data_IF_473905072255
#
_entry.id   IF_473905072255
#
_cell.length_a   1.000
_cell.length_b   1.000
_cell.length_c   1.000
_cell.angle_alpha   90.00
_cell.angle_beta   90.00
_cell.angle_gamma   90.00
#
_symmetry.space_group_name_H-M   'P 1'
#
loop_
_entity.id
_entity.type
_entity.pdbx_description
1 polymer ?
#
# COMPACT_ATOMS: atom_id res chain seq x y z
N UNK A 1 -20.20 6.64 -26.01
CA UNK A 1 -18.90 6.47 -25.82
C UNK A 1 -18.58 5.29 -25.34
N UNK A 2 -17.13 4.99 -25.56
CA UNK A 2 -16.77 3.79 -25.20
C UNK A 2 -16.31 3.59 -23.57
N UNK A 3 -16.93 2.41 -23.03
CA UNK A 3 -16.79 2.20 -21.35
C UNK A 3 -15.55 3.30 -20.89
N UNK A 4 -15.85 3.83 -19.68
CA UNK A 4 -14.29 4.91 -19.44
C UNK A 4 -13.30 3.06 -18.57
N UNK A 5 -12.05 3.48 -18.83
CA UNK A 5 -11.04 2.19 -18.55
C UNK A 5 -11.31 2.02 -16.83
N UNK A 6 -11.36 0.85 -16.86
CA UNK A 6 -11.76 -0.06 -15.14
C UNK A 6 -10.29 0.36 -14.51
N UNK A 7 -10.33 1.22 -13.41
CA UNK A 7 -9.02 2.07 -12.67
C UNK A 7 -8.69 0.51 -11.32
N UNK A 8 -7.69 0.28 -11.00
CA UNK A 8 -7.45 -0.45 -9.96
C UNK A 8 -6.07 0.01 -9.44
N UNK A 9 -6.24 0.31 -7.96
CA UNK A 9 -4.76 0.38 -6.86
C UNK A 9 -4.76 -0.88 -5.87
N UNK A 10 -3.74 -1.60 -5.87
CA UNK A 10 -3.57 -2.51 -4.83
C UNK A 10 -2.50 -2.15 -4.09
N UNK A 11 -3.31 -2.25 -3.04
CA UNK A 11 -2.57 -1.12 -1.62
C UNK A 11 -1.98 -2.81 -0.68
N UNK A 12 -0.55 -2.56 -0.45
CA UNK A 12 -0.09 -4.06 -0.05
C UNK A 12 0.29 -3.70 1.29
N UNK A 13 -0.04 -4.44 2.39
CA UNK A 13 0.72 -4.14 4.15
C UNK A 13 2.03 -4.19 4.39
N UNK A 14 2.56 -5.04 3.25
CA UNK A 14 3.94 -5.35 3.26
C UNK A 14 4.00 -6.63 3.74
N UNK A 15 5.85 -7.32 3.53
CA UNK A 15 6.04 -8.73 3.84
C UNK A 15 5.29 -9.50 2.87
N UNK A 16 4.72 -9.35 1.50
CA UNK A 16 3.84 -10.49 0.95
C UNK A 16 4.47 -11.91 0.32
N UNK A 17 3.60 -12.41 0.37
CA UNK A 17 4.39 -13.40 -0.29
C UNK A 17 4.86 -13.57 -1.21
N UNK A 18 6.52 -14.01 -1.65
CA UNK A 18 6.89 -13.78 -3.12
C UNK A 18 7.72 -15.35 -3.55
N UNK A 19 7.30 -16.51 -2.51
CA UNK A 19 7.82 -18.11 -2.92
C UNK A 19 6.52 -19.00 -2.90
N UNK A 20 5.62 -18.72 -2.26
CA UNK A 20 4.71 -19.56 -1.82
C UNK A 20 3.22 -19.45 -3.00
N UNK A 21 2.34 -19.20 -2.64
CA UNK A 21 1.40 -19.16 -3.12
C UNK A 21 1.18 -17.91 -3.99
N UNK A 22 1.85 -16.81 -3.41
CA UNK A 22 2.11 -15.26 -4.26
C UNK A 22 0.35 -14.93 -4.76
N UNK A 23 -0.08 -14.72 -4.06
CA UNK A 23 -1.73 -15.16 -4.34
C UNK A 23 -2.11 -13.20 -4.59
N UNK A 24 -1.45 -12.32 -3.72
CA UNK A 24 -1.40 -10.76 -4.31
C UNK A 24 -0.74 -10.59 -5.57
N UNK A 25 0.36 -10.97 -5.34
CA UNK A 25 1.41 -10.93 -6.79
C UNK A 25 0.89 -11.42 -8.30
N UNK A 26 0.06 -12.35 -7.92
CA UNK A 26 -0.88 -13.28 -9.35
C UNK A 26 -1.50 -12.32 -8.97
N UNK A 27 -2.70 -11.51 -7.97
CA UNK A 27 -3.31 -10.51 -8.15
C UNK A 27 -3.13 -9.46 -9.57
N UNK A 28 -2.21 -8.91 -8.70
CA UNK A 28 -1.35 -7.85 -9.21
C UNK A 28 -1.26 -7.76 -10.86
N UNK A 29 -0.51 -9.27 -11.22
CA UNK A 29 -0.53 -9.58 -12.60
C UNK A 29 -1.49 -9.64 -13.46
N UNK A 30 -2.70 -10.78 -12.93
CA UNK A 30 -3.73 -10.78 -13.82
C UNK A 30 -4.41 -9.45 -13.77
N UNK A 31 -4.35 -8.16 -13.09
CA UNK A 31 -5.15 -6.72 -12.97
C UNK A 31 -3.94 -6.11 -14.48
N UNK A 32 -2.84 -6.27 -14.49
CA UNK A 32 -1.95 -5.85 -15.04
C UNK A 32 -2.40 -6.49 -16.80
N UNK A 33 -2.96 -7.56 -16.89
CA UNK A 33 -3.43 -7.92 -18.36
C UNK A 33 -2.53 -9.12 -18.30
N UNK A 34 -2.39 -10.19 -17.38
CA UNK A 34 -2.07 -11.52 -17.52
C UNK A 34 -0.52 -11.66 -18.04
N UNK A 35 -0.69 -12.50 -19.37
CA UNK A 35 0.31 -12.67 -20.30
C UNK A 35 1.12 -11.60 -21.46
N UNK A 36 -0.58 -10.14 -21.08
CA UNK A 36 0.35 -9.32 -21.77
C UNK A 36 0.96 -7.70 -21.24
N UNK A 37 0.75 -8.23 -20.01
CA UNK A 37 1.28 -7.67 -19.17
C UNK A 37 2.91 -6.62 -19.23
N UNK A 38 2.88 -5.37 -19.31
CA UNK A 38 4.22 -5.14 -19.27
C UNK A 38 4.46 -3.99 -17.69
N UNK A 39 5.19 -4.53 -17.27
CA UNK A 39 5.31 -4.41 -15.96
C UNK A 39 6.74 -3.34 -15.61
N UNK A 40 6.29 -2.03 -14.93
CA UNK A 40 7.62 -1.71 -14.38
C UNK A 40 7.67 -1.44 -12.88
N UNK A 41 8.69 -1.86 -12.36
CA UNK A 41 9.37 -2.06 -10.74
C UNK A 41 9.73 -0.81 -10.25
N UNK A 42 9.16 -0.10 -9.04
CA UNK A 42 10.21 1.29 -8.83
C UNK A 42 10.58 1.01 -7.52
N UNK A 43 11.81 0.35 -7.45
CA UNK A 43 12.75 0.19 -6.21
C UNK A 43 13.03 1.45 -5.58
N UNK A 44 12.63 2.41 -5.79
CA UNK A 44 13.23 3.73 -5.41
C UNK A 44 13.53 3.77 -4.02
N UNK A 45 12.38 3.36 -2.90
CA UNK A 45 12.12 3.13 -1.64
C UNK A 45 13.38 2.39 -0.92
N UNK A 46 13.78 1.52 -1.58
CA UNK A 46 14.88 0.18 -1.22
C UNK A 46 16.22 0.90 -1.01
N UNK A 47 16.68 0.24 0.11
CA UNK A 47 18.27 0.65 0.00
C UNK A 47 18.96 0.12 -0.89
N UNK A 48 18.61 -1.30 -1.15
CA UNK A 48 18.69 -2.56 -2.40
C UNK A 48 18.14 -2.42 -3.38
N UNK A 49 17.93 -1.79 -3.96
CA UNK A 49 16.96 -1.34 -5.41
C UNK A 49 17.35 -2.55 -6.58
N UNK A 50 18.42 -3.20 -6.80
CA UNK A 50 18.59 -4.07 -7.48
C UNK A 50 18.24 -5.36 -7.46
N UNK A 51 18.66 -5.94 -6.15
CA UNK A 51 17.99 -6.88 -5.17
C UNK A 51 16.36 -6.98 -5.31
N UNK A 52 15.63 -6.14 -5.14
CA UNK A 52 14.24 -5.69 -5.01
C UNK A 52 13.63 -6.10 -6.80
N UNK A 53 14.64 -5.12 -7.14
CA UNK A 53 14.04 -5.41 -9.03
C UNK A 53 14.08 -7.01 -9.49
N UNK A 54 15.56 -7.61 -9.12
CA UNK A 54 15.82 -9.36 -9.39
C UNK A 54 13.98 -9.91 -8.93
N UNK A 55 13.93 -9.70 -7.43
CA UNK A 55 13.15 -10.85 -6.91
C UNK A 55 12.00 -10.68 -7.14
N UNK A 56 11.43 -9.29 -7.27
CA UNK A 56 10.12 -8.95 -8.26
C UNK A 56 10.13 -9.41 -9.76
N UNK A 57 10.85 -9.12 -10.72
CA UNK A 57 11.18 -9.37 -12.07
C UNK A 57 11.12 -10.91 -12.43
N UNK A 58 11.72 -12.05 -11.10
CA UNK A 58 11.50 -13.74 -11.12
C UNK A 58 10.18 -13.51 -10.86
N UNK A 59 9.46 -13.19 -10.07
CA UNK A 59 8.38 -13.38 -9.89
C UNK A 59 7.29 -13.13 -10.61
N UNK A 60 7.23 -11.94 -11.09
CA UNK A 60 6.27 -11.61 -12.20
C UNK A 60 6.24 -12.37 -13.12
N UNK A 61 7.56 -12.95 -13.89
CA UNK A 61 8.36 -13.42 -14.98
C UNK A 61 8.05 -14.55 -14.74
N UNK A 62 7.70 -15.25 -13.78
CA UNK A 62 6.91 -16.38 -13.58
C UNK A 62 5.94 -17.11 -12.98
N UNK A 63 5.40 -15.73 -12.84
CA UNK A 63 3.72 -15.42 -13.37
C UNK A 63 3.58 -15.25 -15.10
N UNK A 64 4.32 -15.25 -15.74
CA UNK A 64 3.88 -15.11 -17.20
C UNK A 64 3.42 -13.35 -17.46
N UNK A 65 4.02 -12.70 -17.06
CA UNK A 65 3.92 -11.07 -17.99
C UNK A 65 4.85 -11.20 -19.25
N UNK A 66 4.45 -10.47 -19.99
CA UNK A 66 5.11 -10.25 -21.32
C UNK A 66 6.77 -9.50 -21.02
N UNK A 67 6.89 -8.14 -19.84
CA UNK A 67 7.54 -7.96 -19.68
C UNK A 67 7.88 -7.05 -18.21
N UNK A 68 8.68 -7.25 -18.05
CA UNK A 68 9.05 -6.32 -16.66
C UNK A 68 10.58 -5.63 -16.82
N UNK A 69 10.06 -4.06 -16.31
CA UNK A 69 11.41 -3.05 -16.43
C UNK A 69 11.30 -2.52 -15.54
N UNK A 70 12.80 -1.57 -15.17
CA UNK A 70 12.82 -0.59 -13.54
C UNK A 70 12.55 0.51 -14.11
N UNK A 71 12.21 1.22 -13.33
CA UNK A 71 12.06 3.24 -13.33
C UNK A 71 13.00 3.24 -11.75
N UNK A 72 13.93 3.58 -11.26
CA UNK A 72 14.47 4.30 -10.24
C UNK A 72 15.58 5.40 -10.94
N UNK A 73 14.58 6.84 -10.34
CA UNK A 73 15.20 8.14 -10.32
C UNK A 73 16.14 8.51 -9.13
N UNK A 74 17.91 8.62 -9.72
CA UNK A 74 19.03 8.36 -8.64
C UNK A 74 18.54 10.09 -7.82
N UNK A 75 17.76 10.80 -8.15
CA UNK A 75 17.26 11.80 -7.81
C UNK A 75 15.94 12.75 -8.04
N UNK A 76 15.78 13.91 -7.10
CA UNK A 76 14.43 14.38 -7.91
C UNK A 76 14.43 15.02 -9.09
N UNK A 77 15.63 15.41 -9.62
CA UNK A 77 15.88 16.20 -11.18
C UNK A 77 15.36 15.00 -11.91
N UNK A 78 16.39 13.65 -12.08
CA UNK A 78 16.35 12.67 -12.89
C UNK A 78 14.85 11.83 -12.54
N UNK A 79 13.77 12.28 -11.67
CA UNK A 79 12.67 12.58 -11.68
C UNK A 79 11.81 12.73 -13.06
N UNK A 80 12.48 13.28 -13.64
CA UNK A 80 11.96 13.99 -14.99
C UNK A 80 12.44 13.71 -16.07
N UNK A 81 13.18 12.98 -16.08
CA UNK A 81 13.69 11.93 -17.17
C UNK A 81 12.55 11.26 -18.50
N UNK A 82 13.01 11.65 -19.60
CA UNK A 82 11.89 11.16 -20.68
C UNK A 82 11.66 10.12 -20.94
N UNK A 83 13.13 9.23 -20.36
CA UNK A 83 12.69 7.56 -20.65
C UNK A 83 12.19 7.34 -19.25
N UNK A 84 12.15 7.72 -18.12
CA UNK A 84 11.50 6.92 -17.05
C UNK A 84 10.23 7.25 -17.38
N UNK A 85 9.63 8.13 -17.27
CA UNK A 85 8.07 8.92 -17.63
C UNK A 85 7.76 7.89 -18.81
N UNK A 86 8.20 7.82 -19.87
CA UNK A 86 7.92 7.08 -21.18
C UNK A 86 7.34 5.99 -20.50
N UNK A 87 8.54 4.91 -19.77
CA UNK A 87 8.22 3.72 -19.48
C UNK A 87 7.02 3.71 -18.75
N UNK A 88 6.87 4.58 -17.74
CA UNK A 88 5.68 4.08 -16.89
C UNK A 88 4.59 4.68 -17.64
N UNK A 89 3.99 5.43 -18.67
CA UNK A 89 3.38 5.74 -19.47
C UNK A 89 2.71 4.52 -20.72
N UNK A 90 3.77 3.79 -20.86
CA UNK A 90 3.74 2.29 -21.66
C UNK A 90 3.64 1.16 -21.04
N UNK A 91 3.47 1.04 -19.30
CA UNK A 91 3.14 0.22 -18.97
C UNK A 91 1.50 0.00 -18.57
N UNK A 92 1.18 -1.35 -18.06
CA UNK A 92 0.12 -2.04 -18.17
C UNK A 92 0.00 -2.37 -16.59
N UNK A 93 1.04 -2.38 -15.80
CA UNK A 93 0.68 -2.19 -14.45
C UNK A 93 2.35 -1.77 -13.39
N UNK A 94 2.15 -0.85 -12.95
CA UNK A 94 3.18 -0.24 -11.92
C UNK A 94 3.27 -0.90 -10.40
N UNK A 95 4.39 -1.36 -9.98
CA UNK A 95 4.34 -2.23 -8.75
C UNK A 95 5.90 -1.18 -8.01
N UNK A 96 5.21 -0.37 -7.03
CA UNK A 96 6.09 0.45 -6.05
C UNK A 96 6.95 -0.49 -4.63
N UNK A 97 8.08 -0.53 -4.71
CA UNK A 97 8.62 -1.54 -3.29
C UNK A 97 8.41 -1.00 -2.21
N UNK A 98 8.78 -1.81 -0.99
CA UNK A 98 8.92 -1.31 -0.42
C UNK A 98 10.31 -0.51 0.44
N UNK A 99 9.97 0.03 1.24
CA UNK A 99 11.73 0.62 2.12
C UNK A 99 11.71 1.84 2.51
N UNK A 100 12.20 3.11 2.79
CA UNK A 100 12.21 4.33 2.86
C UNK A 100 10.79 5.13 2.25
N UNK A 101 9.59 5.31 2.69
CA UNK A 101 8.41 6.39 2.27
C UNK A 101 8.95 7.75 1.85
N UNK A 102 10.17 8.27 2.71
CA UNK A 102 9.73 9.75 2.50
C UNK A 102 10.77 10.06 1.88
N UNK A 103 12.20 8.94 1.05
CA UNK A 103 12.58 9.17 -0.32
C UNK A 103 12.07 8.72 -1.27
N UNK A 104 10.77 8.35 -1.28
CA UNK A 104 10.23 7.77 -2.29
C UNK A 104 9.33 8.80 -2.52
N UNK A 105 8.47 9.42 -1.71
CA UNK A 105 7.92 10.74 -1.45
C UNK A 105 8.40 12.61 -2.24
N UNK A 106 9.60 11.97 -1.86
CA UNK A 106 10.94 13.00 -1.79
C UNK A 106 11.45 12.80 -3.14
N UNK A 107 11.58 12.00 -3.82
CA UNK A 107 11.82 11.83 -5.05
C UNK A 107 10.49 11.78 -6.57
N UNK A 108 9.33 11.35 -5.86
CA UNK A 108 8.31 11.01 -7.25
C UNK A 108 7.27 12.07 -7.28
N UNK A 109 6.89 12.57 -6.05
CA UNK A 109 5.92 13.23 -5.59
C UNK A 109 5.96 14.66 -6.40
N UNK A 110 5.11 15.18 -6.92
CA UNK A 110 4.73 16.52 -7.73
C UNK A 110 6.25 16.77 -8.62
N UNK A 111 6.87 15.15 -9.30
CA UNK A 111 7.58 15.43 -10.56
C UNK A 111 6.72 14.90 -11.96
N UNK A 112 7.69 14.80 -12.99
CA UNK A 112 6.81 14.44 -14.08
C UNK A 112 6.49 12.96 -14.04
N UNK A 113 7.70 11.85 -13.38
CA UNK A 113 7.63 10.80 -12.91
C UNK A 113 5.82 10.60 -12.04
N UNK A 114 6.03 11.63 -11.01
CA UNK A 114 4.73 11.14 -10.08
C UNK A 114 3.33 11.63 -11.00
N UNK A 115 3.37 12.52 -12.22
CA UNK A 115 2.41 12.86 -12.94
C UNK A 115 2.54 11.43 -13.75
N UNK A 116 3.49 10.51 -14.12
CA UNK A 116 3.11 9.56 -15.28
C UNK A 116 2.82 8.69 -14.37
N UNK A 117 2.34 8.48 -12.83
CA UNK A 117 1.82 7.25 -12.74
C UNK A 117 0.30 7.53 -12.39
N UNK A 118 0.35 9.01 -12.33
CA UNK A 118 -1.56 9.27 -11.93
C UNK A 118 -1.88 8.96 -13.53
N UNK A 119 -1.18 9.56 -14.71
CA UNK A 119 -1.70 8.73 -16.09
C UNK A 119 -1.81 7.60 -16.10
N UNK A 120 -1.11 6.80 -15.92
CA UNK A 120 -0.76 5.25 -15.70
C UNK A 120 -2.46 5.15 -14.92
N UNK A 121 -2.85 5.18 -13.98
CA UNK A 121 -3.79 4.59 -12.90
C UNK A 121 -4.90 5.34 -14.05
N UNK A 122 -5.09 6.48 -14.27
CA UNK A 122 -6.03 6.72 -14.76
C UNK A 122 -6.90 6.30 -16.48
N UNK A 123 -5.49 5.85 -16.92
CA UNK A 123 -5.56 5.05 -18.08
C UNK A 123 -5.73 3.78 -17.85
N UNK A 124 -6.04 3.18 -16.81
CA UNK A 124 -6.38 1.73 -16.06
C UNK A 124 -5.23 1.03 -16.37
N UNK A 125 -3.79 1.12 -16.41
CA UNK A 125 -2.90 0.88 -15.83
C UNK A 125 -3.28 0.68 -14.09
N UNK A 126 -3.24 -0.97 -13.71
CA UNK A 126 -3.01 -1.06 -12.12
C UNK A 126 -1.83 -0.61 -11.49
N UNK A 127 -1.55 0.37 -10.45
CA UNK A 127 -0.70 0.25 -9.65
C UNK A 127 -0.60 -0.06 -8.29
N UNK A 128 0.16 -0.80 -7.85
CA UNK A 128 0.27 -1.31 -6.94
C UNK A 128 1.78 -1.31 -6.04
N UNK A 129 1.82 -0.94 -4.65
CA UNK A 129 2.77 -0.65 -3.91
C UNK A 129 2.79 -1.44 -2.54
N UNK A 130 3.77 -1.93 -2.05
CA UNK A 130 3.90 -2.68 -0.85
C UNK A 130 4.16 -1.75 0.09
N UNK A 131 4.04 -1.85 1.67
CA UNK A 131 5.08 -0.86 2.78
C UNK A 131 4.98 0.46 2.35
N UNK A 132 6.09 1.05 2.07
CA UNK A 132 6.31 2.47 1.87
C UNK A 132 5.64 2.77 0.11
N UNK A 133 5.40 1.40 -0.45
CA UNK A 133 5.26 1.95 -1.36
C UNK A 133 3.26 2.10 -1.46
N UNK A 134 2.68 1.54 -0.63
CA UNK A 134 1.43 1.42 0.09
C UNK A 134 0.93 2.62 0.52
N UNK A 135 1.74 2.95 1.56
CA UNK A 135 1.44 4.38 2.27
C UNK A 135 1.48 5.97 1.08
N UNK A 136 2.09 6.27 0.35
CA UNK A 136 2.48 7.04 -0.36
C UNK A 136 1.36 6.72 -1.46
N UNK A 137 0.25 6.12 -1.99
CA UNK A 137 -0.77 6.17 -2.81
C UNK A 137 -1.78 7.02 -1.99
N UNK A 138 -1.61 7.52 -1.07
CA UNK A 138 -2.44 8.63 0.05
C UNK A 138 -1.98 10.50 -0.50
N UNK A 139 -3.11 11.06 -0.03
CA UNK A 139 -2.76 12.07 -0.41
C UNK A 139 -2.19 12.67 0.46
N UNK A 140 -2.72 12.06 1.79
CA UNK A 140 -1.80 12.49 2.88
C UNK A 140 -1.39 11.35 3.54
N UNK A 141 0.34 10.83 3.78
CA UNK A 141 1.12 9.93 3.99
C UNK A 141 1.68 9.81 4.94
N UNK A 142 1.40 8.72 5.73
CA UNK A 142 2.18 8.74 6.86
C UNK A 142 3.62 7.96 7.06
N UNK A 143 4.63 9.64 7.29
CA UNK A 143 5.97 9.64 7.44
C UNK A 143 6.53 8.96 8.24
N UNK A 144 6.18 9.18 9.60
CA UNK A 144 6.65 8.71 11.15
C UNK A 144 5.82 8.89 11.85
N UNK A 145 5.98 7.86 12.78
CA UNK A 145 4.55 7.93 14.21
C UNK A 145 5.07 6.48 15.27
N UNK A 146 4.25 7.22 16.24
CA UNK A 146 4.76 5.85 16.93
C UNK A 146 3.65 4.70 17.22
N UNK A 147 4.24 3.66 17.65
CA UNK A 147 3.32 2.18 17.88
C UNK A 147 2.85 2.36 18.88
N UNK A 148 1.60 1.76 19.17
CA UNK A 148 0.76 1.14 20.13
C UNK A 148 -0.83 1.54 20.18
N UNK A 149 -1.58 1.08 20.85
CA UNK A 149 -3.24 0.93 20.83
C UNK A 149 -3.20 2.48 21.20
N UNK A 150 -2.58 3.37 22.49
CA UNK A 150 -3.67 4.25 22.30
C UNK A 150 -3.64 5.96 21.63
N UNK A 151 -4.68 5.95 21.26
CA UNK A 151 -4.37 6.95 20.29
C UNK A 151 -3.77 8.67 21.07
N UNK A 152 -2.69 8.99 20.51
CA UNK A 152 -2.12 10.20 21.16
C UNK A 152 -1.87 11.21 20.44
N UNK A 153 -1.54 12.91 21.10
CA UNK A 153 -2.06 13.68 20.24
C UNK A 153 -0.33 14.18 19.27
N UNK A 154 -0.02 14.61 18.34
CA UNK A 154 1.17 14.75 17.61
C UNK A 154 2.39 13.84 17.64
N UNK A 155 1.93 12.62 17.51
CA UNK A 155 2.56 11.18 17.74
C UNK A 155 2.85 10.39 16.63
N UNK A 156 2.27 11.28 15.39
CA UNK A 156 3.12 11.25 13.86
C UNK A 156 2.92 12.40 12.97
N UNK A 157 3.38 12.29 12.57
CA UNK A 157 3.98 12.71 10.48
C UNK A 157 3.70 12.33 9.77
N UNK A 158 2.50 13.85 9.08
CA UNK A 158 1.99 13.66 7.59
C UNK A 158 2.64 14.46 6.66
N UNK A 159 3.21 13.39 5.24
CA UNK A 159 3.74 14.10 4.19
C UNK A 159 2.97 14.06 3.22
N UNK A 160 3.00 15.09 2.19
CA UNK A 160 2.58 14.54 0.66
C UNK A 160 3.05 12.85 -0.04
N UNK A 161 1.76 12.54 -0.16
CA UNK A 161 1.56 11.51 -0.76
C UNK A 161 1.28 11.77 -2.54
N UNK A 162 1.33 10.43 -3.43
CA UNK A 162 0.57 10.83 -4.98
C UNK A 162 -0.48 10.96 -5.02
N UNK A 163 -1.60 11.28 -4.04
CA UNK A 163 -3.25 11.56 -4.18
C UNK A 163 -3.84 10.70 -4.75
N UNK A 164 -3.25 9.47 -4.89
CA UNK A 164 -4.12 7.97 -6.12
C UNK A 164 -5.00 7.50 -5.04
N UNK A 165 -5.53 7.56 -4.05
CA UNK A 165 -6.20 7.68 -2.80
C UNK A 165 -6.90 8.72 -1.88
N UNK A 166 -7.37 9.76 -2.47
CA UNK A 166 -8.39 10.81 -2.07
C UNK A 166 -9.02 10.57 -0.87
N UNK A 167 -8.86 10.91 0.16
CA UNK A 167 -9.76 10.80 1.53
C UNK A 167 -9.74 9.91 2.02
N UNK A 168 -8.54 9.14 2.26
CA UNK A 168 -7.78 7.39 3.11
C UNK A 168 -6.66 7.76 3.54
N UNK A 169 -6.16 7.56 4.59
CA UNK A 169 -4.61 7.46 5.02
C UNK A 169 -4.40 6.32 5.19
N UNK A 170 -3.17 5.83 4.78
CA UNK A 170 -2.95 4.27 4.45
C UNK A 170 -1.80 4.37 5.35
N UNK A 171 -2.15 3.14 6.42
CA UNK A 171 -1.20 2.70 7.32
C UNK A 171 -1.03 0.83 6.72
N UNK A 172 0.15 0.43 6.75
CA UNK A 172 1.07 -1.04 6.31
C UNK A 172 1.71 -1.40 7.60
N UNK A 173 1.79 -3.02 7.95
CA UNK A 173 2.25 -3.60 8.60
C UNK A 173 1.48 -3.19 10.04
N UNK A 174 -0.02 -3.27 9.91
CA UNK A 174 -1.07 -2.30 10.68
C UNK A 174 -0.84 -3.42 12.22
N UNK A 175 -1.61 -4.63 12.43
CA UNK A 175 -1.54 -5.32 13.41
C UNK A 175 0.22 -5.73 13.83
N UNK A 176 0.79 -6.09 13.21
CA UNK A 176 2.50 -6.79 13.43
C UNK A 176 3.24 -4.91 13.89
N UNK A 177 2.86 -4.16 13.91
CA UNK A 177 3.41 -3.32 14.72
C UNK A 177 2.82 -2.36 15.78
N UNK A 178 1.59 -2.77 15.70
CA UNK A 178 0.73 -2.48 17.22
C UNK A 178 0.01 -0.59 16.34
N UNK A 179 -0.04 -0.52 14.80
CA UNK A 179 0.00 0.91 14.71
C UNK A 179 -2.03 1.51 14.70
N UNK A 180 -2.49 0.51 15.44
CA UNK A 180 -3.75 1.27 15.54
C UNK A 180 -4.00 2.59 16.28
N UNK A 181 -3.00 2.86 17.36
CA UNK A 181 -3.59 4.60 18.17
C UNK A 181 -3.07 5.30 17.29
N UNK A 182 -1.65 5.32 16.30
CA UNK A 182 -1.23 6.52 15.07
C UNK A 182 -2.63 6.67 14.37
N UNK A 183 -2.95 5.75 14.15
CA UNK A 183 -4.05 5.76 12.49
C UNK A 183 -5.23 6.43 13.18
N UNK A 184 -5.81 5.66 14.30
CA UNK A 184 -7.14 6.27 14.95
C UNK A 184 -6.95 7.95 15.00
N UNK A 185 -5.54 8.46 15.87
CA UNK A 185 -4.95 9.83 16.14
C UNK A 185 -5.26 10.84 15.17
N UNK A 186 -4.94 10.28 13.81
CA UNK A 186 -4.62 11.14 12.30
C UNK A 186 -6.27 10.63 12.04
N UNK A 187 -6.69 10.23 11.94
CA UNK A 187 -8.38 10.21 11.52
C UNK A 187 -9.16 10.96 12.53
N UNK A 188 -8.75 11.03 14.36
CA UNK A 188 -9.58 11.91 15.30
C UNK A 188 -9.65 13.24 14.62
N UNK A 189 -8.00 13.55 14.25
CA UNK A 189 -7.42 15.41 13.97
C UNK A 189 -7.98 15.05 12.64
N UNK A 190 -8.66 14.85 11.85
CA UNK A 190 -9.26 14.75 10.26
C UNK A 190 -10.19 13.40 10.23
N UNK A 191 -11.39 14.04 11.20
CA UNK A 191 -12.37 12.77 10.83
C UNK A 191 -13.61 12.86 9.47
N UNK A 192 -12.88 13.82 8.63
CA UNK A 192 -13.58 13.56 6.83
C UNK A 192 -12.66 12.71 6.10
N UNK A 193 -11.66 12.16 7.37
CA UNK A 193 -10.57 11.04 6.24
C UNK A 193 -10.71 9.83 6.73
N UNK A 194 -11.09 9.01 6.05
CA UNK A 194 -10.85 7.32 6.37
C UNK A 194 -9.26 7.15 7.07
N UNK A 195 -9.37 6.00 7.82
CA UNK A 195 -7.99 5.33 8.30
C UNK A 195 -8.28 4.58 7.65
N UNK A 196 -7.24 3.36 6.90
CA UNK A 196 -6.81 1.96 6.40
C UNK A 196 -5.30 1.48 6.75
N UNK A 197 -5.26 0.56 7.72
CA UNK A 197 -4.29 -0.15 8.09
C UNK A 197 -4.68 -1.61 7.74
N UNK A 198 -3.85 -1.93 6.75
CA UNK A 198 -3.55 -3.16 5.93
C UNK A 198 -2.59 -4.07 6.85
N UNK A 199 -2.91 -5.14 7.12
CA UNK A 199 -1.65 -6.41 7.25
C UNK A 199 -0.65 -6.93 6.39
N UNK A 200 0.29 -6.91 7.06
CA UNK A 200 1.55 -8.17 6.32
C UNK A 200 0.62 -9.10 5.69
N UNK A 201 1.19 -9.28 4.17
CA UNK A 201 0.50 -10.10 3.27
C UNK A 201 -0.67 -10.25 2.90
N UNK A 202 -1.55 -8.86 3.23
CA UNK A 202 -2.43 -8.79 2.72
C UNK A 202 -2.47 -7.16 1.99
N UNK A 203 -3.64 -7.17 1.12
CA UNK A 203 -4.05 -6.15 -0.22
C UNK A 203 -5.36 -5.48 -0.27
N UNK A 204 -5.28 -4.14 0.07
CA UNK A 204 -6.35 -3.74 -0.22
C UNK A 204 -6.92 -3.84 -2.03
N UNK A 205 -7.83 -4.18 -2.81
CA UNK A 205 -7.76 -3.76 -4.24
C UNK A 205 -9.06 -2.78 -3.76
N UNK A 206 -8.36 -1.65 -4.73
CA UNK A 206 -9.66 -1.06 -4.74
C UNK A 206 -9.73 -0.34 -6.76
N UNK A 207 -11.19 -0.62 -6.55
CA UNK A 207 -11.81 -0.40 -7.56
C UNK A 207 -12.39 0.89 -8.30
N UNK A 208 -11.95 1.57 -8.98
CA UNK A 208 -12.62 2.84 -9.59
C UNK A 208 -12.76 4.05 -8.70
N UNK A 209 -11.92 4.21 -7.38
CA UNK A 209 -11.42 4.97 -6.32
C UNK A 209 -12.49 4.56 -5.04
N UNK A 210 -13.02 3.88 -5.27
CA UNK A 210 -14.07 3.44 -3.50
C UNK A 210 -14.51 2.02 -3.55
N UNK A 211 -14.65 0.64 -4.30
CA UNK A 211 -14.83 -0.32 -4.15
C UNK A 211 -13.37 -0.78 -3.57
N UNK A 212 -13.51 -1.38 -2.53
CA UNK A 212 -12.25 -2.08 -1.19
C UNK A 212 -12.45 -3.77 -1.72
N UNK A 213 -12.25 -4.39 -2.06
CA UNK A 213 -11.92 -6.21 -2.28
C UNK A 213 -10.88 -6.10 -1.21
N UNK A 214 -10.59 -7.28 -0.19
CA UNK A 214 -9.25 -7.52 0.34
C UNK A 214 -9.54 -8.56 -0.02
N UNK A 215 -7.77 -9.07 -0.62
CA UNK A 215 -6.78 -10.07 -1.22
C UNK A 215 -5.61 -10.17 -0.11
N UNK A 216 -5.57 -11.31 0.19
CA UNK A 216 -4.59 -11.50 1.41
C UNK A 216 -4.36 -12.93 2.33
N UNK A 217 -3.59 -12.81 3.26
CA UNK A 217 -3.96 -13.90 4.57
C UNK A 217 -4.29 -13.18 5.63
N UNK A 218 -4.02 -11.92 6.25
CA UNK A 218 -4.31 -10.83 7.60
C UNK A 218 -6.12 -10.49 6.98
N UNK A 219 -5.87 -9.12 7.55
CA UNK A 219 -7.27 -8.06 7.47
C UNK A 219 -6.77 -6.93 7.06
N UNK A 220 -7.84 -6.29 6.48
CA UNK A 220 -7.86 -4.50 6.07
C UNK A 220 -8.74 -3.96 7.23
N UNK A 221 -8.07 -3.34 8.10
CA UNK A 221 -8.93 -2.26 8.76
C UNK A 221 -9.26 -0.53 8.36
N UNK A 222 -10.55 -1.26 8.65
CA UNK A 222 -11.15 0.60 7.98
C UNK A 222 -11.99 1.81 8.96
N UNK A 223 -11.14 2.66 9.65
CA UNK A 223 -11.48 3.21 10.94
C UNK A 223 -12.12 4.68 10.28
N UNK A 224 -13.36 4.49 10.78
CA UNK A 224 -14.07 5.90 10.04
C UNK A 224 -14.55 6.80 11.55
N UNK A 225 -14.38 8.00 11.21
CA UNK A 225 -14.57 9.02 12.99
C UNK A 225 -15.29 10.08 12.59
N UNK A 226 -16.34 9.96 11.18
CA UNK A 226 -17.33 11.67 10.68
C UNK A 226 -18.05 11.72 11.93
N UNK A 227 -18.68 10.87 12.60
CA UNK A 227 -19.56 10.83 13.44
C UNK A 227 -18.96 10.64 15.32
N UNK A 228 -17.47 10.81 15.10
CA UNK A 228 -16.94 10.34 16.84
C UNK A 228 -16.76 12.01 17.02
N UNK A 229 -16.48 11.93 18.18
CA UNK A 229 -16.39 13.06 19.70
C UNK A 229 -15.26 12.91 19.59
N UNK A 230 -14.51 14.00 19.29
CA UNK A 230 -12.77 14.21 19.59
C UNK A 230 -12.35 15.54 20.70
N UNK A 231 -11.41 15.50 21.64
CA UNK A 231 -10.80 16.57 21.68
C UNK A 231 -9.40 17.12 20.95
N UNK A 232 -8.95 16.31 19.91
CA UNK A 232 -7.68 16.37 19.05
C UNK A 232 -6.89 17.95 19.27
N UNK A 233 -8.60 18.94 19.11
CA UNK A 233 -8.04 20.15 18.76
C UNK A 233 -7.59 21.04 19.75
N UNK A 234 -7.68 20.63 20.83
CA UNK A 234 -7.49 20.50 22.25
C UNK A 234 -5.97 20.60 23.04
N UNK A 235 -5.93 18.64 23.05
CA UNK A 235 -5.48 17.78 23.34
C UNK A 235 -3.96 18.04 23.34
N UNK A 236 -3.14 18.27 24.51
CA UNK A 236 -1.61 18.62 24.55
C UNK A 236 -0.74 17.35 23.72
N UNK A 237 0.62 18.21 23.54
CA UNK A 237 1.32 16.78 22.80
C UNK A 237 1.45 15.86 23.78
N UNK A 238 1.50 14.34 22.90
CA UNK A 238 1.29 13.09 23.51
C UNK A 238 0.74 12.38 24.62
N UNK A 239 -0.93 13.45 24.94
CA UNK A 239 -1.51 13.07 25.83
C UNK A 239 -2.68 12.44 24.94
N UNK A 240 -2.88 11.27 25.52
CA UNK A 240 -3.94 10.39 24.98
C UNK A 240 -5.75 11.32 24.32
N UNK A 241 -5.49 10.87 23.30
CA UNK A 241 -7.36 11.22 22.65
C UNK A 241 -8.23 10.81 23.11
N UNK A 242 -9.59 11.35 24.03
CA UNK A 242 -10.79 11.51 23.40
C UNK A 242 -11.37 10.98 21.82
N UNK A 243 -12.07 9.62 21.59
CA UNK A 243 -12.14 9.36 20.64
C UNK A 243 -13.32 8.37 21.33
N UNK A 244 -14.23 8.80 21.19
CA UNK A 244 -15.82 7.84 21.27
C UNK A 244 -16.77 7.96 20.06
N UNK A 245 -17.29 7.21 19.63
CA UNK A 245 -18.78 7.30 18.15
C UNK A 245 -17.85 6.93 17.37
N UNK A 246 -16.63 6.34 17.30
CA UNK A 246 -15.51 5.72 16.15
C UNK A 246 -16.03 4.60 15.52
N UNK A 247 -15.94 4.05 14.27
CA UNK A 247 -16.55 2.75 14.04
C UNK A 247 -15.17 2.28 13.13
N UNK A 248 -15.00 0.88 13.32
CA UNK A 248 -13.65 -0.04 13.11
C UNK A 248 -14.91 -1.18 12.23
N UNK A 249 -13.84 -0.96 11.37
CA UNK A 249 -14.46 -1.97 10.34
C UNK A 249 -13.25 -3.32 10.38
N UNK A 250 -13.63 -4.68 10.56
CA UNK A 250 -12.32 -5.54 10.08
C UNK A 250 -12.64 -6.31 8.84
N UNK A 251 -11.55 -6.21 8.32
CA UNK A 251 -11.78 -7.01 6.89
C UNK A 251 -11.50 -8.11 6.33
N UNK A 252 -11.56 -9.26 6.39
CA UNK A 252 -10.61 -10.47 6.20
C UNK A 252 -11.10 -10.80 4.83
N UNK A 253 -10.30 -11.65 4.04
CA UNK A 253 -9.94 -11.59 2.53
C UNK A 253 -11.61 -12.40 1.90
N UNK A 254 -11.87 -11.68 1.15
CA UNK A 254 -13.40 -11.63 0.86
C UNK A 254 -14.69 -11.22 1.03
N UNK A 255 -13.74 -9.93 1.24
CA UNK A 255 -14.62 -8.60 1.74
C UNK A 255 -14.63 -7.57 0.81
N UNK A 256 -16.20 -7.15 0.39
CA UNK A 256 -15.90 -5.94 -0.29
C UNK A 256 -16.84 -4.81 0.16
N UNK A 257 -15.86 -3.51 0.30
CA UNK A 257 -16.49 -2.66 0.92
C UNK A 257 -16.22 -1.13 -0.06
N UNK A 258 -17.44 -0.34 0.39
CA UNK A 258 -17.64 0.92 -0.19
C UNK A 258 -17.02 1.81 0.39
N UNK A 259 -15.92 2.71 -0.17
CA UNK A 259 -15.29 3.81 1.13
C UNK A 259 -15.63 4.97 1.18
N UNK A 260 -16.77 5.21 0.40
CA UNK A 260 -17.72 6.79 0.08
C UNK A 260 -18.61 6.84 1.57
N UNK A 261 -19.38 5.70 1.62
CA UNK A 261 -20.45 5.15 2.67
C UNK A 261 -19.72 4.69 3.85
N UNK A 262 -18.75 3.92 3.98
CA UNK A 262 -17.90 3.00 4.66
C UNK A 262 -19.04 2.22 5.43
N UNK A 263 -19.34 1.34 3.97
CA UNK A 263 -20.48 0.32 4.39
C UNK A 263 -19.86 -1.19 3.81
N UNK A 264 -19.80 -2.06 4.53
CA UNK A 264 -20.08 -3.65 3.92
C UNK A 264 -20.50 -3.93 2.67
N UNK A 265 -20.50 -4.25 1.90
CA UNK A 265 -21.61 -3.97 0.88
C UNK A 265 -21.70 -5.73 0.21
N UNK A 266 -20.50 -6.60 0.31
CA UNK A 266 -20.34 -8.33 -0.07
C UNK A 266 -19.15 -9.17 0.93
N UNK A 267 -19.96 -10.17 1.78
CA UNK A 267 -18.59 -10.75 1.86
C UNK A 267 -18.53 -12.45 1.62
N UNK A 268 -17.75 -12.89 1.10
CA UNK A 268 -17.47 -14.17 0.63
C UNK A 268 -16.07 -14.68 1.32
N UNK A 269 -16.21 -15.54 2.53
CA UNK A 269 -15.31 -16.03 3.24
C UNK A 269 -14.15 -17.09 2.41
N UNK A 270 -12.90 -16.26 2.12
CA UNK A 270 -11.77 -17.07 1.20
C UNK A 270 -10.57 -17.73 2.54
N UNK A 271 -10.71 -19.20 2.01
CA UNK A 271 -9.63 -19.33 3.14
C UNK A 271 -8.31 -19.45 2.08
N UNK A 272 -7.36 -18.94 2.44
CA UNK A 272 -6.30 -18.61 2.32
C UNK A 272 -5.54 -20.08 3.31
N UNK A 273 -5.39 -21.17 2.75
CA UNK A 273 -4.53 -22.37 3.60
C UNK A 273 -3.61 -21.73 4.46
N UNK A 274 -4.16 -21.18 5.51
CA UNK A 274 -3.10 -20.70 6.40
C UNK A 274 -2.40 -22.28 6.87
N UNK A 275 -1.14 -22.20 6.40
CA UNK A 275 -0.04 -23.31 7.12
C UNK A 275 -0.07 -22.63 8.54
N UNK A 276 -0.49 -23.56 9.24
CA UNK A 276 -0.19 -22.89 10.73
C UNK A 276 1.37 -22.81 10.91
N UNK A 277 1.34 -21.58 11.46
CA UNK A 277 2.53 -21.12 11.95
C UNK A 277 2.08 -20.54 13.47
N UNK A 278 2.48 -22.10 13.95
CA UNK A 278 1.93 -22.25 15.33
C UNK A 278 2.81 -20.81 15.65
N UNK A 279 3.19 -19.77 16.59
CA UNK A 279 4.26 -18.71 16.94
C UNK A 279 5.02 -19.44 17.95
N UNK A 280 6.05 -20.50 17.28
CA UNK A 280 7.39 -20.78 17.27
C UNK A 280 8.34 -20.87 16.32
N UNK A 281 8.79 -19.68 15.71
CA UNK A 281 10.29 -19.68 15.25
C UNK A 281 10.51 -17.95 15.19
N UNK A 282 10.29 -17.46 16.01
CA UNK A 282 11.25 -15.51 15.82
C UNK A 282 12.67 -15.67 15.03
N UNK A 283 12.31 -15.61 13.88
CA UNK A 283 13.97 -14.52 13.36
C UNK A 283 15.05 -15.16 14.02
N UNK A 284 16.12 -15.38 12.91
CA UNK A 284 17.11 -14.65 12.81
C UNK A 284 17.31 -14.54 10.94
N UNK A 285 16.71 -13.69 10.43
CA UNK A 285 16.72 -13.40 9.11
C UNK A 285 18.27 -12.50 9.46
N UNK A 286 19.40 -12.58 9.57
CA UNK A 286 20.93 -12.21 9.25
C UNK A 286 21.75 -13.14 8.84
N UNK A 287 21.21 -14.46 8.61
CA UNK A 287 22.22 -15.48 7.98
C UNK A 287 22.07 -16.04 6.51
N UNK A 288 20.66 -15.42 5.58
CA UNK A 288 20.69 -15.90 4.50
C UNK A 288 21.50 -15.61 3.39
N UNK A 289 22.61 -14.57 3.83
CA UNK A 289 23.52 -14.13 2.88
C UNK A 289 24.93 -14.90 2.52
N UNK A 290 25.11 -16.38 3.49
CA UNK A 290 26.28 -16.79 3.80
C UNK A 290 26.18 -18.20 2.68
N UNK A 291 25.21 -18.90 2.38
CA UNK A 291 25.02 -20.31 1.85
C UNK A 291 25.31 -20.24 0.63
N UNK A 292 25.83 -18.93 -0.06
CA UNK A 292 26.00 -19.48 -1.35
C UNK A 292 27.50 -19.06 -2.34
N UNK A 293 28.67 -19.53 -0.85
CA UNK A 293 29.81 -19.55 -0.94
C UNK A 293 30.30 -20.52 -0.54
N UNK A 294 30.00 -21.92 -1.42
CA UNK A 294 31.09 -23.37 -1.21
C UNK A 294 30.42 -23.92 -2.32
#
# INVERSE_FOLDING_TARGET
MPDAPKRSLLIIGGAEDKVGRVTILRRFVRLAGGRKARLVVIPTASSVPDEVVEVYSTVFERLGCASVTSVDPANRQAAGDSELVDRVDDATGVFLSGGNQLKLSQLIVGTPLGAALLRAYQRGAVVAGTSAGASIMSQFMISMGDEGVTPRQRSSQLTAGLGLLPGVIVDQHFDQRARYGRLLSLVAGSPSLLGMGIDEDTAAEITDDSELTVVGSGAVFVVDARNAVTDAHEARRDAPLLVTGAVVHTLPFGSTFDLQTATLTEFVEKHTDLSVSSSRDRHDTATAAAALRH
#
